data_IF_371512151054
#
_entry.id   IF_371512151054
#
_cell.length_a   1.000
_cell.length_b   1.000
_cell.length_c   1.000
_cell.angle_alpha   90.00
_cell.angle_beta   90.00
_cell.angle_gamma   90.00
#
_symmetry.space_group_name_H-M   'P 1'
#
loop_
_entity.id
_entity.type
_entity.pdbx_description
1 polymer ?
#
# COMPACT_ATOMS: atom_id res chain seq x y z
N UNK A 1 -7.70 -7.78 -17.02
CA UNK A 1 -7.57 -7.16 -15.28
C UNK A 1 -7.82 -8.69 -14.48
N UNK A 2 -7.35 -8.56 -13.88
CA UNK A 2 -7.13 -9.47 -12.38
C UNK A 2 -8.43 -10.22 -12.02
N UNK A 3 -8.60 -10.95 -11.85
CA UNK A 3 -10.28 -11.36 -11.39
C UNK A 3 -9.65 -12.12 -9.61
N UNK A 4 -10.85 -11.97 -8.50
CA UNK A 4 -10.37 -11.83 -7.28
C UNK A 4 -10.04 -13.69 -7.34
N UNK A 5 -10.53 -14.63 -8.46
CA UNK A 5 -10.32 -15.60 -7.99
C UNK A 5 -9.07 -15.70 -8.47
N UNK A 6 -8.21 -15.64 -9.48
CA UNK A 6 -6.80 -15.35 -10.16
C UNK A 6 -5.85 -14.88 -8.88
N UNK A 7 -6.22 -13.77 -8.77
CA UNK A 7 -5.59 -12.86 -7.32
C UNK A 7 -4.98 -14.35 -6.20
N UNK A 8 -6.56 -15.21 -6.30
CA UNK A 8 -6.47 -16.07 -5.05
C UNK A 8 -5.74 -17.12 -4.94
N UNK A 9 -5.45 -17.75 -6.20
CA UNK A 9 -4.41 -18.86 -7.10
C UNK A 9 -3.14 -18.12 -6.78
N UNK A 10 -3.30 -17.04 -7.46
CA UNK A 10 -1.63 -16.45 -7.55
C UNK A 10 -0.71 -16.26 -5.81
N UNK A 11 -1.84 -15.77 -4.86
CA UNK A 11 -1.45 -16.18 -3.57
C UNK A 11 -0.76 -17.69 -3.25
N UNK A 12 -1.38 -18.95 -3.57
CA UNK A 12 -0.55 -19.81 -3.19
C UNK A 12 -0.14 -20.35 -4.08
N UNK A 13 0.63 -19.73 -5.24
CA UNK A 13 1.48 -20.00 -6.30
C UNK A 13 2.90 -19.77 -5.46
N UNK A 14 2.83 -18.87 -4.42
CA UNK A 14 4.05 -18.14 -3.93
C UNK A 14 4.76 -19.09 -2.99
N UNK A 15 3.64 -19.78 -2.03
CA UNK A 15 3.88 -20.62 -0.59
C UNK A 15 4.13 -22.12 -1.32
N UNK A 16 3.99 -22.64 -2.84
CA UNK A 16 4.06 -24.17 -2.94
C UNK A 16 5.38 -25.02 -2.77
N UNK A 17 6.24 -24.23 -2.42
CA UNK A 17 7.37 -25.17 -1.95
C UNK A 17 7.50 -25.13 -0.67
N UNK A 18 6.73 -24.62 0.28
CA UNK A 18 7.42 -24.51 1.47
C UNK A 18 6.28 -25.13 2.35
N UNK A 19 6.64 -26.41 2.72
CA UNK A 19 6.00 -26.93 3.68
C UNK A 19 4.56 -26.59 4.79
N UNK A 20 5.62 -26.34 5.59
CA UNK A 20 4.94 -25.99 6.88
C UNK A 20 3.52 -24.15 6.49
N UNK A 21 4.49 -23.55 5.58
CA UNK A 21 3.59 -22.05 5.38
C UNK A 21 2.14 -23.32 4.68
N UNK A 22 3.18 -23.54 3.57
CA UNK A 22 1.66 -24.41 2.69
C UNK A 22 0.64 -24.91 3.75
N UNK A 23 0.34 -25.56 4.45
CA UNK A 23 0.20 -26.42 5.28
C UNK A 23 -0.94 -25.78 6.31
N UNK A 24 -0.33 -24.37 7.12
CA UNK A 24 -0.89 -23.81 8.06
C UNK A 24 -1.71 -22.74 7.25
N UNK A 25 -0.94 -22.21 5.88
CA UNK A 25 -2.07 -21.12 5.25
C UNK A 25 -2.83 -21.83 4.84
N UNK A 26 -3.17 -23.02 4.78
CA UNK A 26 -4.26 -23.34 3.72
C UNK A 26 -5.39 -23.63 4.73
N UNK A 27 -4.94 -24.60 6.23
CA UNK A 27 -5.89 -24.34 7.49
C UNK A 27 -6.57 -23.17 7.58
N UNK A 28 -5.82 -22.22 8.19
CA UNK A 28 -6.18 -20.85 8.33
C UNK A 28 -7.25 -20.35 7.25
N UNK A 29 -7.08 -20.77 5.49
CA UNK A 29 -8.23 -20.50 4.78
C UNK A 29 -9.31 -21.10 4.68
N UNK A 30 -9.28 -22.29 4.94
CA UNK A 30 -10.47 -23.49 5.28
C UNK A 30 -11.23 -23.38 6.17
N UNK A 31 -10.80 -22.79 7.45
CA UNK A 31 -11.13 -23.43 8.46
C UNK A 31 -11.46 -21.30 8.67
N UNK A 32 -11.47 -20.76 8.36
CA UNK A 32 -11.47 -19.62 8.67
C UNK A 32 -12.90 -19.12 7.64
N UNK A 33 -12.92 -19.52 6.19
CA UNK A 33 -14.37 -19.77 5.92
C UNK A 33 -14.86 -18.17 5.74
N UNK A 34 -14.00 -17.24 5.30
CA UNK A 34 -14.37 -16.10 5.00
C UNK A 34 -13.76 -15.13 3.88
N UNK A 35 -14.76 -15.63 3.28
CA UNK A 35 -14.04 -14.52 1.89
C UNK A 35 -14.31 -12.74 2.04
N UNK A 36 -14.67 -12.69 2.59
CA UNK A 36 -14.69 -11.18 3.08
C UNK A 36 -13.26 -10.42 3.66
N UNK A 37 -12.37 -11.68 4.52
CA UNK A 37 -11.45 -11.07 4.57
C UNK A 37 -10.27 -11.33 3.67
N UNK A 38 -9.45 -10.27 3.25
CA UNK A 38 -8.68 -9.84 2.70
C UNK A 38 -7.40 -10.52 2.94
N UNK A 39 -6.50 -11.57 2.39
CA UNK A 39 -4.91 -12.08 2.85
C UNK A 39 -4.40 -12.08 1.52
N UNK A 40 -2.85 -11.86 1.76
CA UNK A 40 -1.52 -12.27 1.30
C UNK A 40 -0.77 -12.41 1.66
N UNK A 41 0.20 -13.56 0.49
CA UNK A 41 0.75 -14.82 1.09
C UNK A 41 2.26 -13.97 0.83
N UNK A 42 3.27 -14.10 1.19
CA UNK A 42 4.46 -14.04 0.99
C UNK A 42 4.60 -12.48 0.61
N UNK A 43 4.05 -11.45 1.36
CA UNK A 43 3.57 -10.23 1.47
C UNK A 43 4.94 -9.29 1.90
N UNK A 44 5.51 -9.05 0.33
CA UNK A 44 6.56 -8.17 0.56
C UNK A 44 6.49 -6.61 1.44
N UNK A 45 7.58 -6.09 2.26
CA UNK A 45 7.43 -4.93 3.35
C UNK A 45 8.37 -4.16 3.05
N UNK A 46 8.41 -3.17 2.81
CA UNK A 46 9.38 -2.27 2.80
C UNK A 46 9.94 -1.33 4.21
N UNK A 47 10.70 -1.78 4.81
CA UNK A 47 11.04 -0.76 6.11
C UNK A 47 11.27 0.70 5.68
N UNK A 48 10.81 1.53 6.15
CA UNK A 48 11.45 3.09 6.02
C UNK A 48 12.76 3.08 5.95
N UNK A 49 13.54 2.84 7.18
CA UNK A 49 14.85 3.09 7.48
C UNK A 49 15.96 1.77 7.29
N UNK A 50 15.58 0.89 6.37
CA UNK A 50 16.42 -0.92 5.88
C UNK A 50 16.45 -0.34 4.81
N UNK A 51 17.86 -0.75 4.17
CA UNK A 51 18.44 -0.89 2.93
C UNK A 51 17.51 -2.34 2.31
N UNK A 52 16.64 -3.46 3.11
CA UNK A 52 16.21 -4.51 2.44
C UNK A 52 15.17 -4.24 2.66
N UNK A 53 14.47 -5.59 2.58
CA UNK A 53 12.59 -5.92 2.80
C UNK A 53 12.70 -7.20 3.26
N UNK A 54 11.09 -7.49 3.95
CA UNK A 54 10.99 -8.58 4.57
C UNK A 54 10.03 -9.80 3.77
N UNK A 55 9.58 -10.82 3.84
CA UNK A 55 8.35 -10.95 3.15
C UNK A 55 7.72 -11.93 4.62
N UNK A 56 6.78 -11.03 4.77
CA UNK A 56 5.37 -11.78 6.29
C UNK A 56 4.66 -13.08 5.01
N UNK A 57 4.73 -14.34 5.39
CA UNK A 57 4.05 -15.14 5.13
C UNK A 57 2.67 -15.22 5.04
N UNK A 58 1.87 -14.23 5.96
CA UNK A 58 0.52 -14.35 5.63
C UNK A 58 -0.05 -12.82 5.90
N UNK A 59 -0.71 -12.04 5.54
CA UNK A 59 -0.69 -10.46 6.07
C UNK A 59 -2.43 -10.48 5.23
N UNK A 60 -2.72 -10.04 6.65
CA UNK A 60 -4.69 -9.75 6.39
C UNK A 60 -4.83 -7.75 6.31
N UNK A 61 -4.74 -7.24 5.56
CA UNK A 61 -4.62 -5.67 5.03
C UNK A 61 -6.00 -5.27 5.93
N UNK A 62 -6.98 -5.74 5.62
CA UNK A 62 -8.26 -5.10 6.12
C UNK A 62 -8.34 -5.18 7.72
N UNK A 63 -7.53 -6.34 8.35
CA UNK A 63 -7.18 -6.16 9.81
C UNK A 63 -6.08 -6.30 10.29
N UNK A 64 -5.34 -5.39 9.92
CA UNK A 64 -3.76 -4.68 10.18
C UNK A 64 -3.30 -5.49 11.03
N UNK A 65 -3.20 -6.64 10.05
CA UNK A 65 -2.60 -8.07 10.61
C UNK A 65 -1.50 -8.95 9.98
N UNK A 66 -0.83 -9.41 10.49
CA UNK A 66 0.22 -10.42 9.65
C UNK A 66 1.00 -11.60 10.68
N UNK A 67 0.81 -12.46 10.17
CA UNK A 67 1.27 -13.67 10.71
C UNK A 67 2.68 -14.44 10.13
N UNK A 68 3.40 -14.41 10.71
CA UNK A 68 5.07 -15.06 10.45
C UNK A 68 4.76 -17.05 11.21
N UNK A 69 5.11 -17.96 10.23
CA UNK A 69 5.12 -19.20 10.81
C UNK A 69 6.55 -19.93 11.15
N UNK A 70 6.75 -19.97 12.31
CA UNK A 70 8.01 -19.83 12.74
C UNK A 70 8.90 -21.72 12.42
N UNK A 71 9.76 -21.69 11.10
CA UNK A 71 10.33 -23.22 11.06
C UNK A 71 11.18 -23.46 12.06
N UNK A 72 11.98 -25.17 12.29
CA UNK A 72 13.03 -25.39 13.03
C UNK A 72 13.99 -24.49 12.53
N UNK A 73 14.26 -24.18 11.25
CA UNK A 73 15.52 -23.82 10.89
C UNK A 73 15.71 -22.09 11.14
N UNK A 74 14.92 -21.62 11.66
CA UNK A 74 15.31 -20.24 11.80
C UNK A 74 14.99 -19.95 13.42
N UNK A 75 15.33 -20.90 14.32
CA UNK A 75 15.44 -21.02 15.99
C UNK A 75 16.96 -21.23 16.47
N UNK A 76 17.55 -20.08 15.72
CA UNK A 76 19.15 -20.18 16.20
C UNK A 76 18.86 -18.62 17.21
N UNK A 77 19.97 -18.37 17.92
CA UNK A 77 19.97 -16.75 19.07
C UNK A 77 20.33 -15.71 17.79
N UNK A 78 20.97 -16.40 16.84
CA UNK A 78 21.34 -14.74 15.88
C UNK A 78 20.03 -14.78 14.90
N UNK A 79 19.49 -15.60 14.89
CA UNK A 79 17.63 -15.62 14.35
C UNK A 79 16.64 -14.61 14.81
N UNK A 80 16.88 -15.10 16.16
CA UNK A 80 15.95 -14.66 17.02
C UNK A 80 15.84 -12.73 17.34
N UNK A 81 17.16 -12.52 17.58
CA UNK A 81 17.48 -11.49 17.41
C UNK A 81 17.58 -10.35 16.28
N UNK A 82 17.70 -11.24 15.14
CA UNK A 82 17.18 -10.32 13.33
C UNK A 82 15.75 -10.42 13.58
N UNK A 83 15.36 -11.12 14.00
CA UNK A 83 13.15 -11.36 14.09
C UNK A 83 12.64 -10.31 15.13
N UNK A 84 13.37 -10.02 16.09
CA UNK A 84 12.63 -8.89 16.53
C UNK A 84 13.46 -7.50 16.20
N UNK A 85 14.23 -7.19 15.71
CA UNK A 85 14.29 -6.16 15.12
C UNK A 85 13.62 -5.57 13.52
N UNK A 86 13.01 -6.72 13.06
CA UNK A 86 12.51 -7.03 11.81
C UNK A 86 10.86 -6.75 12.11
N UNK A 87 10.42 -7.84 13.42
CA UNK A 87 9.51 -7.44 13.69
C UNK A 87 9.25 -5.86 14.25
N UNK A 88 10.02 -5.04 14.67
CA UNK A 88 9.72 -3.56 15.30
C UNK A 88 10.11 -2.66 14.30
N UNK A 89 10.66 -2.97 13.07
CA UNK A 89 10.64 -2.21 11.66
C UNK A 89 9.44 -2.27 11.02
N UNK A 90 9.03 -3.34 11.28
CA UNK A 90 7.44 -3.92 10.34
C UNK A 90 6.75 -2.77 10.93
N UNK A 91 6.49 -3.26 12.49
CA UNK A 91 5.37 -2.68 13.42
C UNK A 91 5.51 -0.85 12.58
N UNK A 92 6.77 -0.48 13.10
CA UNK A 92 6.69 1.13 12.49
C UNK A 92 6.65 1.59 11.38
N UNK A 93 7.11 0.62 10.29
CA UNK A 93 6.40 1.15 9.32
C UNK A 93 4.53 0.48 8.77
N UNK A 94 4.06 -0.18 9.44
CA UNK A 94 2.72 -0.90 9.13
C UNK A 94 1.72 -0.47 10.24
N UNK A 95 2.42 -0.16 11.29
CA UNK A 95 1.13 -0.15 12.85
C UNK A 95 0.05 -1.23 12.48
N UNK A 96 0.82 -2.57 12.27
CA UNK A 96 0.27 -3.68 11.80
C UNK A 96 0.69 -4.60 13.08
N UNK A 97 0.03 -5.86 13.53
CA UNK A 97 -0.20 -6.63 14.91
C UNK A 97 0.80 -8.04 14.34
N UNK A 98 1.83 -8.10 14.54
CA UNK A 98 2.20 -9.27 14.28
C UNK A 98 2.02 -10.71 15.41
N UNK A 99 0.98 -11.65 14.70
CA UNK A 99 1.37 -12.98 15.46
C UNK A 99 1.91 -14.00 14.75
N UNK A 100 2.66 -14.94 15.51
CA UNK A 100 3.48 -16.21 15.47
C UNK A 100 2.51 -17.45 15.65
N UNK A 101 3.15 -18.40 14.78
CA UNK A 101 2.65 -19.60 15.01
C UNK A 101 3.74 -20.50 14.75
N UNK A 102 4.27 -21.07 15.91
CA UNK A 102 5.38 -22.13 16.06
C UNK A 102 5.25 -23.19 15.53
N UNK A 103 5.83 -24.07 14.70
CA UNK A 103 6.01 -25.26 14.14
C UNK A 103 6.89 -26.53 14.84
N UNK A 104 7.97 -25.33 15.71
CA UNK A 104 9.11 -26.25 16.07
C UNK A 104 8.82 -26.25 17.82
N UNK A 105 9.31 -27.34 18.15
CA UNK A 105 9.20 -27.90 19.73
C UNK A 105 9.97 -26.56 20.20
N UNK A 106 9.21 -25.73 21.21
CA UNK A 106 10.33 -24.59 22.16
C UNK A 106 11.32 -25.29 22.96
N UNK A 107 11.48 -26.58 22.83
CA UNK A 107 12.32 -27.44 24.24
C UNK A 107 13.11 -28.39 23.07
N UNK A 108 12.92 -28.26 21.87
CA UNK A 108 14.02 -28.93 21.11
C UNK A 108 13.76 -28.44 19.76
N UNK A 109 13.96 -27.36 19.59
CA UNK A 109 13.76 -26.60 18.54
C UNK A 109 14.48 -27.06 16.99
N UNK A 110 15.42 -28.68 17.13
CA UNK A 110 15.66 -29.05 16.00
C UNK A 110 14.20 -30.00 15.15
N UNK A 111 13.46 -30.03 16.37
CA UNK A 111 12.39 -30.67 15.85
C UNK A 111 10.43 -29.87 15.76
N UNK A 112 10.11 -30.43 14.83
CA UNK A 112 9.05 -30.10 14.09
C UNK A 112 7.94 -30.61 15.43
N UNK A 113 6.78 -29.98 15.76
CA UNK A 113 5.58 -30.23 16.55
C UNK A 113 4.83 -30.92 15.85
N UNK A 114 4.45 -32.06 16.56
CA UNK A 114 3.08 -32.51 16.30
C UNK A 114 1.98 -32.11 15.56
N UNK A 115 1.66 -32.40 14.12
CA UNK A 115 0.07 -31.53 13.60
C UNK A 115 -0.99 -31.00 14.60
N UNK A 116 -1.19 -31.82 15.06
CA UNK A 116 -2.48 -31.60 16.36
C UNK A 116 -2.16 -30.48 17.40
N UNK A 117 -0.97 -30.29 17.52
CA UNK A 117 -0.62 -29.34 18.74
C UNK A 117 -0.38 -27.99 17.27
N UNK A 118 -0.14 -27.77 16.33
CA UNK A 118 0.11 -26.89 15.68
C UNK A 118 -1.28 -26.63 15.65
N UNK A 119 -2.41 -27.62 14.86
CA UNK A 119 -3.65 -27.35 14.87
C UNK A 119 -4.55 -26.55 15.62
N UNK A 120 -4.43 -26.67 16.86
CA UNK A 120 -4.65 -25.95 18.05
C UNK A 120 -3.90 -24.60 18.08
N UNK A 121 -3.15 -24.38 17.71
CA UNK A 121 -2.75 -22.71 17.50
C UNK A 121 -3.33 -22.00 16.58
N UNK A 122 -3.28 -22.77 15.01
CA UNK A 122 -3.88 -22.41 13.98
C UNK A 122 -5.57 -21.95 14.52
N UNK A 123 -6.14 -23.29 15.08
CA UNK A 123 -7.79 -22.85 15.49
C UNK A 123 -7.59 -21.38 16.74
N UNK A 124 -7.11 -21.73 17.49
CA UNK A 124 -6.94 -20.24 18.24
C UNK A 124 -6.87 -18.95 17.74
N UNK A 125 -5.71 -19.06 16.13
CA UNK A 125 -5.51 -17.51 15.56
C UNK A 125 -6.97 -17.79 14.99
N UNK A 126 -7.66 -18.43 14.32
CA UNK A 126 -8.55 -18.49 13.45
C UNK A 126 -9.77 -17.76 14.33
N UNK A 127 -10.04 -17.93 15.80
CA UNK A 127 -10.63 -17.63 16.57
C UNK A 127 -10.77 -16.13 16.76
N UNK A 128 -9.19 -16.21 16.90
CA UNK A 128 -8.63 -14.32 16.97
C UNK A 128 -9.17 -13.18 16.02
N UNK A 129 -8.93 -14.08 14.49
CA UNK A 129 -8.91 -13.57 13.00
C UNK A 129 -10.42 -13.22 13.17
N UNK A 130 -11.69 -13.98 13.43
CA UNK A 130 -13.15 -13.57 13.83
C UNK A 130 -13.21 -12.49 14.87
N UNK A 131 -12.87 -12.41 15.64
CA UNK A 131 -13.21 -11.97 16.93
C UNK A 131 -12.47 -10.16 16.90
N UNK A 132 -11.15 -10.50 15.59
CA UNK A 132 -10.98 -9.48 15.46
C UNK A 132 -11.86 -8.44 14.45
N UNK A 133 -12.01 -9.15 13.44
CA UNK A 133 -13.02 -8.86 12.22
C UNK A 133 -14.48 -8.03 12.94
N UNK A 134 -15.10 -8.64 13.88
CA UNK A 134 -15.85 -7.94 14.21
C UNK A 134 -15.68 -6.76 15.37
N UNK A 135 -14.52 -6.97 15.68
CA UNK A 135 -14.50 -5.65 17.00
C UNK A 135 -14.02 -4.09 15.73
N UNK A 136 -13.38 -4.83 14.94
CA UNK A 136 -13.10 -3.42 13.58
C UNK A 136 -14.55 -3.35 13.00
N UNK A 137 -15.31 -3.99 12.44
CA UNK A 137 -16.59 -4.17 12.01
C UNK A 137 -17.67 -2.88 13.06
N UNK A 138 -17.25 -3.40 14.62
CA UNK A 138 -17.78 -2.72 15.56
C UNK A 138 -17.38 -0.73 15.62
N UNK A 139 -16.34 -0.90 15.18
CA UNK A 139 -15.64 0.76 15.61
C UNK A 139 -16.10 1.04 14.04
N UNK A 140 -15.65 0.56 13.12
CA UNK A 140 -15.89 1.61 11.87
C UNK A 140 -17.66 1.78 11.41
N UNK A 141 -18.49 0.93 12.29
CA UNK A 141 -20.08 0.87 12.00
C UNK A 141 -19.78 0.20 10.34
N UNK A 142 -19.13 -0.65 9.79
CA UNK A 142 -19.30 -0.92 9.01
C UNK A 142 -18.71 -2.68 8.87
N UNK A 143 -19.79 -3.10 7.93
CA UNK A 143 -19.03 -4.47 7.53
C UNK A 143 -17.80 -4.52 6.30
N UNK A 144 -16.91 -5.37 7.46
CA UNK A 144 -15.48 -5.71 6.28
C UNK A 144 -16.04 -6.36 5.00
N UNK A 145 -15.89 -6.02 3.85
CA UNK A 145 -16.22 -6.81 2.67
C UNK A 145 -15.04 -6.12 1.83
N UNK A 146 -14.31 -6.88 1.10
CA UNK A 146 -13.48 -7.61 0.01
C UNK A 146 -13.86 -7.75 -0.87
N UNK A 147 -14.13 -6.62 -1.65
CA UNK A 147 -14.22 -6.56 -3.26
C UNK A 147 -12.55 -6.35 -3.62
N UNK A 148 -11.50 -7.33 -4.37
CA UNK A 148 -10.04 -6.56 -5.10
C UNK A 148 -10.25 -5.50 -5.95
N UNK A 149 -11.75 -5.01 -6.36
CA UNK A 149 -12.03 -4.07 -7.25
C UNK A 149 -11.98 -2.97 -6.79
N UNK A 150 -12.89 -3.20 -5.56
CA UNK A 150 -13.43 -1.70 -5.03
C UNK A 150 -12.11 -0.34 -4.11
N UNK A 151 -11.02 -1.36 -3.57
CA UNK A 151 -10.42 -0.33 -3.00
C UNK A 151 -9.49 0.99 -4.10
N UNK A 152 -9.61 -0.15 -5.12
CA UNK A 152 -8.92 0.65 -6.36
C UNK A 152 -10.03 1.47 -7.74
N UNK A 153 -11.06 1.32 -7.43
CA UNK A 153 -12.31 1.43 -7.83
C UNK A 153 -12.73 3.23 -7.73
N UNK A 154 -12.74 3.86 -8.82
CA UNK A 154 -13.08 5.21 -8.88
C UNK A 154 -14.35 5.53 -8.97
N UNK A 155 -15.30 4.33 -8.96
CA UNK A 155 -16.86 4.39 -8.43
C UNK A 155 -17.14 4.69 -7.24
N UNK A 156 -16.42 4.26 -6.44
CA UNK A 156 -16.56 4.53 -5.18
C UNK A 156 -16.46 6.06 -4.62
N UNK A 157 -15.40 6.56 -5.36
CA UNK A 157 -15.24 8.19 -4.90
C UNK A 157 -16.87 9.13 -5.85
N UNK A 158 -16.62 8.50 -7.47
CA UNK A 158 -17.44 9.24 -7.67
C UNK A 158 -19.49 9.18 -7.08
N UNK A 159 -19.84 7.78 -6.31
CA UNK A 159 -20.76 7.74 -5.69
C UNK A 159 -20.82 8.90 -4.44
N UNK A 160 -19.14 8.91 -3.69
CA UNK A 160 -19.43 9.71 -2.39
C UNK A 160 -19.36 11.18 -2.64
N UNK A 161 -19.02 11.38 -4.26
CA UNK A 161 -19.33 12.96 -4.81
C UNK A 161 -17.99 13.43 -4.24
N UNK A 162 -17.18 13.15 -3.40
CA UNK A 162 -15.65 13.81 -3.06
C UNK A 162 -14.34 12.86 -2.75
N UNK A 163 -13.00 13.81 -2.44
CA UNK A 163 -12.09 12.86 -2.11
C UNK A 163 -11.40 13.41 -0.89
N UNK A 164 -10.34 13.23 0.10
CA UNK A 164 -9.89 14.02 0.85
C UNK A 164 -8.29 13.44 0.93
N UNK A 165 -7.41 13.99 1.25
CA UNK A 165 -6.05 13.51 1.54
C UNK A 165 -6.24 12.34 2.76
N UNK A 166 -6.70 12.76 3.79
CA UNK A 166 -7.06 12.15 5.17
C UNK A 166 -7.16 10.43 4.48
N UNK A 167 -8.60 10.27 3.22
CA UNK A 167 -9.04 8.81 3.64
C UNK A 167 -8.28 7.62 2.73
N UNK A 168 -7.09 8.22 2.32
CA UNK A 168 -5.84 7.86 1.48
C UNK A 168 -6.40 7.04 0.22
N UNK A 169 -7.11 7.62 -0.21
CA UNK A 169 -7.51 7.72 -1.82
C UNK A 169 -6.32 7.03 -2.75
N UNK A 170 -6.59 5.93 -3.55
CA UNK A 170 -5.10 5.48 -4.12
C UNK A 170 -5.30 4.81 -5.28
N UNK A 171 -4.88 4.74 -6.70
CA UNK A 171 -5.77 4.00 -7.79
C UNK A 171 -4.38 3.22 -8.25
N UNK A 172 -4.47 2.22 -8.85
CA UNK A 172 -3.53 0.90 -9.65
C UNK A 172 -2.55 2.00 -10.76
N UNK A 173 -3.53 2.58 -11.72
CA UNK A 173 -3.57 3.05 -13.00
C UNK A 173 -3.78 4.44 -13.18
N UNK A 174 -2.83 5.57 -13.79
CA UNK A 174 -3.48 6.96 -14.14
C UNK A 174 -5.05 6.83 -14.57
N UNK A 175 -4.94 5.90 -15.20
CA UNK A 175 -6.75 5.96 -15.98
C UNK A 175 -7.59 6.51 -14.96
N UNK A 176 -7.50 5.14 -14.02
CA UNK A 176 -8.20 5.71 -12.86
C UNK A 176 -8.84 6.70 -12.03
N UNK A 177 -7.46 7.03 -11.93
CA UNK A 177 -7.83 8.26 -11.53
C UNK A 177 -8.33 9.76 -11.81
N UNK A 178 -7.77 9.41 -13.45
CA UNK A 178 -8.45 10.36 -14.34
C UNK A 178 -9.92 10.39 -14.68
N UNK A 179 -10.37 9.20 -14.22
CA UNK A 179 -12.25 8.66 -14.03
C UNK A 179 -12.60 9.52 -13.53
N UNK A 180 -12.38 10.18 -12.15
CA UNK A 180 -12.99 11.02 -11.24
C UNK A 180 -12.57 12.62 -11.76
N UNK A 181 -12.42 12.85 -12.85
CA UNK A 181 -12.16 14.01 -13.42
C UNK A 181 -12.76 13.67 -15.40
N UNK A 182 -13.57 13.02 -15.48
CA UNK A 182 -14.34 13.04 -16.77
C UNK A 182 -13.20 12.03 -17.66
N UNK A 183 -12.25 11.20 -17.68
CA UNK A 183 -11.26 10.99 -18.69
C UNK A 183 -12.10 9.59 -19.12
N UNK A 184 -12.22 9.42 -20.41
CA UNK A 184 -12.75 8.07 -20.87
C UNK A 184 -11.80 7.09 -21.76
N UNK A 185 -10.93 7.33 -21.80
CA UNK A 185 -10.04 6.44 -22.52
C UNK A 185 -9.73 5.47 -21.65
N UNK A 186 -8.80 4.06 -22.30
CA UNK A 186 -8.39 3.04 -22.27
C UNK A 186 -7.15 3.05 -21.59
N UNK A 187 -6.41 4.30 -21.77
CA UNK A 187 -4.79 4.02 -21.59
C UNK A 187 -4.54 5.04 -21.32
N UNK A 188 -3.61 5.40 -20.14
CA UNK A 188 -2.59 6.94 -19.96
C UNK A 188 -1.70 6.30 -19.30
N UNK A 189 -0.39 7.03 -20.03
CA UNK A 189 0.26 6.69 -19.14
C UNK A 189 1.63 8.30 -18.92
N UNK A 190 1.33 9.26 -19.05
CA UNK A 190 1.98 10.21 -19.47
C UNK A 190 1.86 11.32 -17.58
N UNK A 191 2.67 12.27 -17.23
CA UNK A 191 2.85 12.13 -16.22
C UNK A 191 1.69 13.28 -16.04
N UNK A 192 1.05 13.92 -16.54
CA UNK A 192 0.35 15.35 -16.37
C UNK A 192 -0.86 14.92 -17.19
N UNK A 193 -1.92 15.89 -16.89
CA UNK A 193 -3.21 15.54 -17.81
C UNK A 193 -3.89 16.84 -17.25
N UNK A 194 -4.12 17.50 -18.34
CA UNK A 194 -5.27 19.32 -18.42
C UNK A 194 -6.61 18.53 -18.36
N UNK A 195 -7.72 19.14 -17.31
CA UNK A 195 -8.88 18.65 -16.95
C UNK A 195 -9.61 19.58 -18.38
N UNK A 196 -10.50 19.20 -18.80
CA UNK A 196 -11.22 20.20 -20.18
C UNK A 196 -11.77 21.24 -19.21
N UNK A 197 -12.03 22.67 -19.92
CA UNK A 197 -12.93 23.45 -19.38
C UNK A 197 -12.19 23.80 -18.18
N UNK A 198 -11.84 23.30 -17.23
CA UNK A 198 -11.22 23.52 -15.83
C UNK A 198 -9.16 24.69 -15.94
N UNK A 199 -9.04 25.21 -15.23
CA UNK A 199 -7.87 25.77 -15.05
C UNK A 199 -7.16 24.68 -13.91
N UNK A 200 -7.27 23.82 -14.23
CA UNK A 200 -6.82 22.38 -13.31
C UNK A 200 -5.95 21.04 -14.53
N UNK A 201 -4.66 20.75 -13.55
CA UNK A 201 -4.35 19.74 -14.41
C UNK A 201 -4.19 18.61 -13.19
N UNK A 202 -4.43 16.97 -13.93
CA UNK A 202 -3.76 15.87 -12.86
C UNK A 202 -2.40 16.01 -13.25
N UNK A 203 -1.86 15.54 -12.18
CA UNK A 203 -0.62 15.34 -12.09
C UNK A 203 0.50 14.53 -11.33
N UNK A 204 1.22 13.58 -11.93
CA UNK A 204 1.53 12.22 -11.33
C UNK A 204 2.65 12.39 -11.02
N UNK A 205 3.58 12.86 -10.23
CA UNK A 205 4.83 12.89 -9.53
C UNK A 205 5.84 11.56 -9.04
N UNK A 206 6.85 11.34 -8.95
CA UNK A 206 7.39 10.51 -8.34
C UNK A 206 8.11 11.74 -7.44
N UNK A 207 7.47 11.74 -6.49
CA UNK A 207 8.09 12.37 -4.85
C UNK A 207 9.24 11.57 -4.05
N UNK A 208 10.11 11.16 -5.46
CA UNK A 208 11.44 10.62 -4.85
C UNK A 208 12.04 11.06 -6.13
N UNK A 209 13.76 10.89 -5.33
CA UNK A 209 14.75 11.20 -6.47
C UNK A 209 14.58 10.18 -7.72
N UNK A 210 14.49 10.24 -9.07
CA UNK A 210 14.88 9.39 -10.11
C UNK A 210 15.87 9.96 -11.30
N UNK A 211 16.36 9.45 -12.20
CA UNK A 211 17.20 9.45 -13.22
C UNK A 211 17.13 11.27 -13.46
N UNK A 212 16.09 11.45 -13.99
CA UNK A 212 16.20 12.96 -14.49
C UNK A 212 15.16 14.03 -13.88
N UNK A 213 14.33 13.75 -12.88
CA UNK A 213 14.12 14.45 -11.85
C UNK A 213 13.86 14.51 -10.23
N UNK A 214 14.06 15.09 -9.79
CA UNK A 214 14.20 15.22 -8.51
C UNK A 214 13.05 16.00 -7.47
N UNK A 215 11.44 14.92 -7.11
CA UNK A 215 10.57 15.64 -6.45
C UNK A 215 10.71 15.54 -4.98
N UNK A 216 10.61 16.40 -4.38
CA UNK A 216 10.22 15.73 -2.82
C UNK A 216 9.10 16.84 -2.26
N UNK A 217 8.49 16.44 -1.32
CA UNK A 217 7.51 16.66 -0.58
C UNK A 217 7.77 16.77 0.68
N UNK A 218 7.70 17.71 1.67
CA UNK A 218 8.11 18.28 2.96
C UNK A 218 6.93 17.64 3.57
N UNK A 219 7.52 17.24 4.67
CA UNK A 219 7.39 16.40 5.87
C UNK A 219 5.43 16.76 6.34
N UNK A 220 5.90 18.07 6.29
CA UNK A 220 3.90 18.20 7.01
C UNK A 220 3.37 18.04 5.46
N UNK A 221 3.91 17.73 4.16
CA UNK A 221 3.10 17.56 3.22
C UNK A 221 2.44 19.30 2.49
N UNK A 222 2.70 20.30 2.74
CA UNK A 222 2.13 21.49 2.48
C UNK A 222 3.27 21.67 0.73
N UNK A 223 4.22 21.59 0.82
CA UNK A 223 5.48 21.70 -0.15
C UNK A 223 5.62 20.63 -0.91
N UNK A 224 6.07 20.83 -2.24
CA UNK A 224 6.36 19.71 -3.51
C UNK A 224 7.48 20.60 -4.48
N UNK A 225 8.50 20.56 -3.99
CA UNK A 225 9.56 20.95 -4.83
C UNK A 225 9.99 19.92 -6.52
N UNK A 226 10.62 20.59 -7.16
CA UNK A 226 11.33 20.18 -8.55
C UNK A 226 12.13 20.23 -9.03
N UNK A 227 13.54 19.48 -9.33
CA UNK A 227 14.08 20.16 -10.30
C UNK A 227 14.77 18.94 -10.57
N UNK A 228 15.69 19.56 -12.05
CA UNK A 228 15.54 18.25 -13.18
C UNK A 228 17.18 18.16 -13.05
N UNK A 229 17.79 16.83 -12.99
CA UNK A 229 18.95 16.84 -12.76
C UNK A 229 19.49 15.98 -13.98
N UNK A 230 20.09 15.92 -14.70
CA UNK A 230 21.15 15.23 -15.74
C UNK A 230 22.33 15.07 -15.50
N UNK A 231 22.89 14.38 -15.34
CA UNK A 231 24.07 13.73 -15.21
C UNK A 231 25.07 14.44 -14.33
N UNK A 232 24.38 14.57 -12.92
CA UNK A 232 24.51 15.13 -11.45
C UNK A 232 24.59 17.00 -11.68
N UNK A 233 24.16 17.34 -13.16
CA UNK A 233 24.12 18.63 -13.19
C UNK A 233 22.67 19.32 -13.15
N UNK A 234 22.12 20.73 -12.14
CA UNK A 234 21.09 20.96 -12.28
C UNK A 234 20.82 21.80 -13.92
N UNK A 235 19.36 21.16 -14.59
CA UNK A 235 19.50 22.02 -16.26
C UNK A 235 18.18 22.83 -16.21
N UNK A 236 18.16 23.86 -16.51
CA UNK A 236 16.92 24.38 -17.15
C UNK A 236 15.58 23.80 -17.79
N UNK A 237 14.70 23.85 -17.05
CA UNK A 237 13.56 23.42 -17.90
C UNK A 237 12.82 24.25 -17.87
N UNK A 238 11.54 24.01 -18.84
CA UNK A 238 10.44 25.07 -19.10
C UNK A 238 9.45 25.39 -17.42
N UNK A 239 8.87 26.66 -17.43
CA UNK A 239 8.25 27.18 -16.15
C UNK A 239 7.43 26.81 -15.91
N UNK A 240 6.46 25.95 -15.01
CA UNK A 240 5.71 25.73 -14.41
C UNK A 240 4.24 26.52 -15.26
N UNK A 241 3.02 25.85 -15.93
CA UNK A 241 2.23 26.79 -16.14
C UNK A 241 0.68 27.56 -14.90
N UNK A 242 0.01 28.71 -15.00
CA UNK A 242 -0.68 28.69 -13.76
C UNK A 242 -1.74 28.02 -13.58
N UNK A 243 -1.75 26.38 -13.70
CA UNK A 243 -2.98 25.95 -13.19
C UNK A 243 -2.89 25.46 -12.19
N UNK A 244 -4.00 25.17 -11.46
CA UNK A 244 -3.99 24.30 -10.27
C UNK A 244 -3.54 22.50 -10.57
N UNK A 245 -3.01 22.09 -9.96
CA UNK A 245 -1.99 20.79 -9.74
C UNK A 245 -3.02 20.05 -8.87
N UNK A 246 -3.91 18.65 -9.48
CA UNK A 246 -4.40 17.52 -8.70
C UNK A 246 -3.55 16.74 -8.59
N UNK A 247 -2.86 16.74 -7.45
CA UNK A 247 -1.59 15.50 -7.27
C UNK A 247 -2.12 14.21 -6.99
N UNK A 248 -1.60 13.00 -7.83
CA UNK A 248 -2.01 11.81 -7.68
C UNK A 248 -0.30 11.04 -7.63
N UNK A 249 0.16 11.42 -6.50
CA UNK A 249 2.00 11.10 -6.84
C UNK A 249 1.56 9.56 -6.71
N UNK A 250 3.32 9.32 -8.01
CA UNK A 250 3.12 8.01 -7.72
C UNK A 250 3.99 7.47 -6.14
N UNK A 251 3.44 6.27 -5.55
CA UNK A 251 3.96 6.12 -4.23
C UNK A 251 4.51 4.62 -4.26
N UNK A 252 5.19 3.86 -3.69
CA UNK A 252 5.26 2.56 -3.31
C UNK A 252 4.64 2.10 -1.97
N UNK A 253 3.53 1.59 -2.19
CA UNK A 253 3.25 1.20 -0.58
C UNK A 253 3.98 0.50 0.14
N UNK A 254 3.77 0.32 1.29
CA UNK A 254 4.61 -0.67 2.49
C UNK A 254 4.86 -2.14 1.91
N UNK A 255 3.77 -2.62 0.98
CA UNK A 255 3.79 -4.10 0.62
C UNK A 255 4.89 -3.77 -0.78
N UNK A 256 5.27 -2.37 -1.10
CA UNK A 256 5.98 -2.88 -2.22
C UNK A 256 5.20 -2.28 -3.57
N UNK A 257 3.67 -1.99 -3.69
CA UNK A 257 2.98 -2.06 -4.38
C UNK A 257 3.35 -0.51 -5.00
N UNK A 258 3.24 -0.42 -6.26
CA UNK A 258 3.22 0.92 -7.02
C UNK A 258 1.79 1.26 -6.89
N UNK A 259 1.14 2.02 -6.80
CA UNK A 259 0.21 2.98 -6.64
C UNK A 259 0.23 4.36 -6.59
N UNK A 260 -1.06 5.80 -7.33
CA UNK A 260 -1.04 6.59 -7.32
C UNK A 260 -2.31 7.15 -6.61
N UNK A 261 -1.17 7.61 -5.23
CA UNK A 261 -1.89 8.28 -4.05
C UNK A 261 -2.25 9.57 -4.08
N UNK A 262 -3.38 10.19 -3.77
CA UNK A 262 -3.92 11.54 -3.59
C UNK A 262 -3.07 12.31 -2.63
N UNK A 263 -2.59 13.90 -3.12
CA UNK A 263 -2.47 14.29 -2.11
C UNK A 263 -2.42 15.67 -1.45
N UNK A 264 -3.37 16.17 -2.69
CA UNK A 264 -4.12 17.23 -2.29
C UNK A 264 -3.83 18.07 -3.88
N UNK A 265 -4.94 19.39 -4.51
CA UNK A 265 -4.32 20.41 -4.76
C UNK A 265 -2.95 21.38 -4.52
N UNK A 266 -2.33 21.56 -5.62
CA UNK A 266 -1.44 22.44 -5.18
C UNK A 266 -0.79 23.37 -6.80
N UNK A 267 -0.60 24.66 -5.94
CA UNK A 267 -0.37 26.03 -7.03
C UNK A 267 1.17 26.11 -7.12
N UNK A 268 1.47 26.93 -7.92
CA UNK A 268 2.85 27.49 -8.03
C UNK A 268 3.04 28.50 -6.97
N UNK A 269 4.08 28.15 -6.24
CA UNK A 269 4.86 29.35 -5.51
C UNK A 269 5.63 30.44 -6.54
N UNK A 270 5.30 31.38 -7.18
CA UNK A 270 6.20 32.09 -8.07
C UNK A 270 7.01 33.02 -7.02
N UNK A 271 7.18 33.31 -5.69
CA UNK A 271 8.00 33.73 -5.08
C UNK A 271 9.68 32.29 -4.89
N UNK A 272 9.13 31.70 -5.40
CA UNK A 272 10.49 30.25 -4.80
C UNK A 272 10.77 29.36 -6.19
N UNK A 273 10.26 29.81 -7.34
CA UNK A 273 10.48 29.55 -8.40
C UNK A 273 10.93 30.49 -9.56
N UNK A 274 11.83 29.09 -10.42
CA UNK A 274 12.68 29.51 -10.98
C UNK A 274 13.24 28.64 -12.70
N UNK A 275 13.44 28.92 -13.54
CA UNK A 275 13.61 27.85 -14.27
C UNK A 275 15.01 26.83 -14.10
N UNK A 276 15.56 26.48 -12.64
CA UNK A 276 16.20 25.45 -12.33
C UNK A 276 15.30 24.58 -11.23
N UNK A 277 14.25 25.25 -10.84
CA UNK A 277 14.13 24.39 -9.28
C UNK A 277 12.40 25.31 -9.15
N UNK A 278 11.43 24.71 -9.16
CA UNK A 278 9.75 24.85 -8.92
C UNK A 278 9.69 24.56 -7.61
N UNK A 279 8.93 25.10 -6.92
CA UNK A 279 8.03 24.70 -5.74
C UNK A 279 6.46 25.02 -5.99
N UNK A 280 5.94 24.11 -5.15
CA UNK A 280 4.50 24.21 -5.55
C UNK A 280 3.92 24.07 -3.84
N UNK A 281 2.64 24.91 -3.84
CA UNK A 281 2.30 24.64 -2.18
C UNK A 281 0.77 24.38 -2.31
N UNK A 282 0.46 23.20 -0.91
CA UNK A 282 -0.86 23.00 -1.42
C UNK A 282 -2.21 24.00 -0.98
N UNK A 283 -2.97 23.82 -1.43
CA UNK A 283 -4.09 25.18 -1.22
C UNK A 283 -4.98 24.37 -0.99
N UNK A 284 -5.70 22.53 -1.16
CA UNK A 284 -6.44 22.49 -0.78
C UNK A 284 -6.00 20.40 -0.65
N UNK A 285 -6.60 19.55 0.85
CA UNK A 285 -6.87 18.52 0.85
C UNK A 285 -8.15 17.78 0.34
N UNK A 286 -9.24 18.81 0.03
CA UNK A 286 -10.54 18.15 -0.61
C UNK A 286 -10.65 18.38 -1.90
N UNK A 287 -11.22 17.03 -2.90
CA UNK A 287 -11.76 17.47 -3.93
C UNK A 287 -13.53 17.75 -4.01
N UNK A 288 -14.30 18.23 -4.62
CA UNK A 288 -15.71 18.06 -5.07
C UNK A 288 -15.51 17.69 -6.02
N UNK A 289 -16.19 16.40 -6.12
CA UNK A 289 -16.51 15.33 -7.32
C UNK A 289 -17.64 15.79 -8.61
N UNK A 290 -18.38 16.55 -7.25
CA UNK A 290 -19.26 17.20 -8.80
C UNK A 290 -19.55 18.15 -9.51
N UNK A 291 -18.23 18.71 -9.45
CA UNK A 291 -17.59 20.12 -10.39
C UNK A 291 -17.29 19.21 -11.33
N UNK A 292 -17.06 17.97 -11.42
CA UNK A 292 -16.57 18.03 -12.70
C UNK A 292 -17.35 16.60 -13.68
N UNK A 293 -18.68 16.81 -13.31
CA UNK A 293 -19.86 15.66 -13.75
C UNK A 293 -20.56 16.60 -15.13
#
# INVERSE_FOLDING_TARGET
>A
MITKDEYLLRNFSKIRHKKWELYVITRILHNLNDTNIEYVCQQFINPKNSKGYYLADICFPSLKLYCEINESQNATDEHIYSDKIRQREILEATDWIQKDINVYDRKDPSRDRPIEEVDKEVDKFILFLRKRKKNFEKKLKKKILWDFKDRFNPEVHLKNGHIKVKDNVVFLYHKDALRLFGYSGKHYQRGWWRIKDFNQAVWFPKLYPNNQWRNLLSDDRSIITQEQIINGNKVKHSLPSNEERIVFAHYKNIFGQTVYKFYGTYVVDWKNTDEYFQTFKQVSDFIDLEEYK
#
